data_IF_167263607246
#
_entry.id   IF_167263607246
#
_cell.length_a   1.000
_cell.length_b   1.000
_cell.length_c   1.000
_cell.angle_alpha   90.00
_cell.angle_beta   90.00
_cell.angle_gamma   90.00
#
_symmetry.space_group_name_H-M   'P 1'
#
loop_
_entity.id
_entity.type
_entity.pdbx_description
1 polymer ?
#
# COMPACT_ATOMS: atom_id res chain seq x y z
N UNK A 1 -12.64 10.20 17.48
CA UNK A 1 -12.20 9.07 16.93
C UNK A 1 -11.54 7.87 17.83
N UNK A 2 -11.68 6.93 18.16
CA UNK A 2 -10.76 5.90 18.65
C UNK A 2 -9.41 6.10 17.83
N UNK A 3 -8.75 6.27 19.21
CA UNK A 3 -6.87 6.08 18.83
C UNK A 3 -7.08 4.55 18.33
N UNK A 4 -6.11 4.32 17.74
CA UNK A 4 -5.16 2.83 17.33
C UNK A 4 -4.40 2.40 18.41
N UNK A 5 -4.84 0.78 18.55
CA UNK A 5 -4.54 0.06 19.25
C UNK A 5 -2.74 0.68 19.34
N UNK A 6 -1.59 0.91 20.82
CA UNK A 6 -0.56 0.46 20.67
C UNK A 6 -0.20 -0.57 21.04
N UNK A 7 0.95 -0.80 20.28
CA UNK A 7 1.92 -2.28 20.43
C UNK A 7 3.20 -1.91 20.42
N UNK A 8 4.24 -2.93 20.69
CA UNK A 8 5.20 -2.82 20.65
C UNK A 8 5.80 -3.73 19.34
N UNK A 9 6.60 -3.23 18.51
CA UNK A 9 6.99 -3.75 17.30
C UNK A 9 8.22 -4.23 17.26
N UNK A 10 8.75 -5.53 17.33
CA UNK A 10 10.04 -6.52 17.07
C UNK A 10 10.39 -5.90 15.97
N UNK A 11 11.60 -5.55 15.80
CA UNK A 11 12.29 -5.01 14.39
C UNK A 11 14.06 -5.43 14.85
N UNK A 12 14.98 -5.37 14.00
CA UNK A 12 15.78 -5.63 13.71
C UNK A 12 17.14 -5.00 14.79
N UNK A 13 16.35 -3.64 15.20
CA UNK A 13 16.97 -3.11 15.98
C UNK A 13 16.75 -2.64 17.39
N UNK A 14 15.65 -3.74 17.88
CA UNK A 14 15.12 -3.81 18.86
C UNK A 14 13.43 -3.58 18.74
N UNK A 15 13.16 -3.59 20.12
CA UNK A 15 11.80 -3.12 19.72
C UNK A 15 11.04 -1.39 19.94
N UNK A 16 10.29 -1.52 19.50
CA UNK A 16 9.87 0.10 19.26
C UNK A 16 8.68 0.31 19.31
N UNK A 17 7.76 1.23 19.92
CA UNK A 17 6.43 1.52 19.97
C UNK A 17 5.49 1.96 18.72
N UNK A 18 4.54 1.23 18.33
CA UNK A 18 3.84 1.64 17.07
C UNK A 18 2.70 1.31 17.36
N UNK A 19 1.47 1.02 16.00
CA UNK A 19 0.56 1.36 15.96
C UNK A 19 -0.21 -0.10 15.36
N UNK A 20 -1.24 -0.40 15.84
CA UNK A 20 -2.00 -1.73 15.08
C UNK A 20 -3.41 -1.49 14.29
N UNK A 21 -3.04 -0.98 13.40
CA UNK A 21 -4.55 -0.21 12.83
C UNK A 21 -5.56 -1.93 11.83
N UNK A 22 -6.59 -1.48 12.36
CA UNK A 22 -7.54 -2.73 11.44
C UNK A 22 -7.30 -2.76 10.09
N UNK A 23 -7.75 -1.61 9.62
CA UNK A 23 -7.75 -0.89 8.21
C UNK A 23 -6.41 -0.19 7.87
N UNK A 24 -5.89 -0.29 7.02
CA UNK A 24 -4.67 0.49 6.17
C UNK A 24 -4.79 0.72 5.15
N UNK A 25 -4.93 2.42 5.36
CA UNK A 25 -4.71 3.31 4.09
C UNK A 25 -3.91 3.45 3.12
N UNK A 26 -3.34 2.89 2.49
CA UNK A 26 -1.60 2.86 1.89
C UNK A 26 -1.56 2.79 0.01
N UNK A 27 -0.73 3.47 0.32
CA UNK A 27 -0.77 4.23 -1.52
C UNK A 27 -1.01 5.94 -1.88
N UNK A 28 -1.17 6.35 -0.53
CA UNK A 28 -1.61 7.80 -0.46
C UNK A 28 -0.37 8.89 -0.59
N UNK A 29 0.50 8.06 -0.21
CA UNK A 29 1.97 8.89 -0.08
C UNK A 29 2.95 8.98 -1.48
N UNK A 30 2.43 7.57 -1.87
CA UNK A 30 3.31 7.00 -3.02
C UNK A 30 2.22 5.64 -3.64
N UNK A 31 2.38 5.70 -5.11
CA UNK A 31 1.57 4.25 -5.79
C UNK A 31 2.33 3.46 -5.19
N UNK A 32 2.05 2.55 -4.48
CA UNK A 32 2.40 1.27 -4.04
C UNK A 32 2.35 0.40 -5.18
N UNK A 33 0.95 -0.26 -5.68
CA UNK A 33 0.67 -1.19 -6.84
C UNK A 33 1.82 -0.80 -7.68
N UNK A 34 1.93 0.36 -8.55
CA UNK A 34 2.65 0.61 -9.81
C UNK A 34 4.43 0.52 -9.62
N UNK A 35 4.74 0.93 -8.36
CA UNK A 35 6.48 1.11 -8.44
C UNK A 35 7.07 0.03 -6.72
N UNK A 36 6.17 0.08 -5.81
CA UNK A 36 6.55 -0.69 -4.61
C UNK A 36 5.74 -1.62 -4.53
N UNK A 37 5.50 -2.56 -5.04
CA UNK A 37 4.40 -3.96 -4.59
C UNK A 37 5.08 -4.67 -3.77
N UNK A 38 6.73 -4.94 -4.89
CA UNK A 38 7.63 -6.16 -4.06
C UNK A 38 7.89 -5.69 -2.57
N UNK A 39 8.02 -4.16 -2.49
CA UNK A 39 8.85 -3.82 -1.37
C UNK A 39 7.48 -4.20 0.08
N UNK A 40 6.09 -4.06 -0.75
CA UNK A 40 5.19 -4.24 0.90
C UNK A 40 4.80 -5.42 1.20
N UNK A 41 4.95 -6.01 0.19
CA UNK A 41 4.82 -7.69 0.39
C UNK A 41 6.33 -7.97 1.56
N UNK A 42 7.28 -7.61 1.03
CA UNK A 42 8.70 -7.70 1.88
C UNK A 42 8.69 -7.12 3.31
N UNK A 43 7.32 -6.13 3.59
CA UNK A 43 7.28 -5.46 4.62
C UNK A 43 6.03 -6.14 5.26
N UNK A 44 5.01 -6.85 4.58
CA UNK A 44 3.94 -7.61 4.93
C UNK A 44 4.53 -8.70 5.67
N UNK A 45 5.55 -9.58 4.90
CA UNK A 45 6.11 -10.68 5.49
C UNK A 45 6.84 -10.38 6.49
N UNK A 46 7.38 -9.15 6.87
CA UNK A 46 7.96 -8.60 7.88
C UNK A 46 7.10 -8.17 9.46
N UNK A 47 6.01 -8.53 9.08
CA UNK A 47 4.59 -8.29 9.80
C UNK A 47 4.62 -6.42 10.46
N UNK A 48 5.63 -5.41 9.77
CA UNK A 48 5.40 -3.94 10.12
C UNK A 48 5.73 -3.37 9.14
N UNK A 49 5.67 -1.89 9.08
CA UNK A 49 5.99 -1.07 8.19
C UNK A 49 6.71 0.09 9.04
N UNK A 50 7.71 1.05 8.32
CA UNK A 50 7.74 2.82 8.98
C UNK A 50 7.66 3.38 8.13
N UNK A 51 6.32 4.01 8.30
CA UNK A 51 5.86 5.01 7.68
C UNK A 51 6.62 6.66 7.88
N UNK A 52 6.99 7.24 7.31
CA UNK A 52 7.35 8.70 7.78
C UNK A 52 6.05 9.32 6.88
N UNK A 53 5.44 10.71 8.16
CA UNK A 53 4.77 11.26 8.10
C UNK A 53 5.21 12.97 7.17
N UNK A 54 4.58 13.05 5.65
CA UNK A 54 5.41 13.98 5.05
C UNK A 54 4.68 15.64 5.64
N UNK A 55 4.44 15.46 6.61
CA UNK A 55 4.09 16.82 7.10
C UNK A 55 5.44 17.69 8.23
N UNK A 56 5.07 16.55 8.75
CA UNK A 56 5.82 16.97 10.52
C UNK A 56 7.50 15.86 10.10
N UNK A 57 7.38 14.78 9.23
CA UNK A 57 8.51 13.88 9.49
C UNK A 57 9.21 12.65 10.43
N UNK A 58 7.96 13.11 11.52
CA UNK A 58 8.14 12.16 12.09
C UNK A 58 7.45 10.31 11.83
N UNK A 59 8.58 9.67 12.37
CA UNK A 59 8.14 8.34 12.17
C UNK A 59 7.21 7.65 12.80
N UNK A 60 6.17 6.56 12.04
CA UNK A 60 5.04 5.86 12.51
C UNK A 60 5.63 4.10 12.56
N UNK A 61 5.73 3.70 13.35
CA UNK A 61 5.60 1.98 12.88
C UNK A 61 4.58 1.61 13.26
N UNK A 62 3.68 0.91 11.96
CA UNK A 62 2.71 0.10 12.01
C UNK A 62 2.61 -1.49 11.83
N UNK A 63 2.03 -1.74 12.81
CA UNK A 63 2.18 -3.59 12.56
C UNK A 63 1.22 -3.96 11.71
N UNK A 64 1.26 -4.83 11.18
CA UNK A 64 0.14 -5.69 10.15
C UNK A 64 -0.21 -6.80 11.25
N UNK A 65 -0.04 -7.65 12.08
CA UNK A 65 -0.65 -8.46 12.80
C UNK A 65 -2.06 -8.21 13.32
N UNK A 66 -2.82 -7.01 13.33
CA UNK A 66 -4.33 -6.87 13.11
C UNK A 66 -4.84 -6.13 11.83
N UNK A 67 -4.09 -6.27 10.92
CA UNK A 67 -4.83 -5.80 9.80
C UNK A 67 -5.58 -6.85 9.63
N UNK A 68 -7.27 -6.55 8.81
CA UNK A 68 -8.09 -6.99 8.01
C UNK A 68 -8.31 -6.59 6.58
N UNK A 69 -7.92 -5.25 6.45
CA UNK A 69 -8.50 -4.80 5.05
C UNK A 69 -7.00 -3.69 4.34
N UNK A 70 -6.61 -3.78 3.19
CA UNK A 70 -5.36 -3.09 3.05
C UNK A 70 -6.24 -2.19 1.73
N UNK A 71 -6.44 -0.80 1.83
CA UNK A 71 -7.19 0.32 0.77
C UNK A 71 -5.39 0.31 -0.17
N UNK A 72 -5.90 0.28 -0.81
CA UNK A 72 -4.76 0.79 -2.45
C UNK A 72 -5.36 1.47 -3.21
N UNK A 73 -4.39 2.36 -3.60
CA UNK A 73 -4.77 4.35 -4.38
C UNK A 73 -3.73 3.54 -6.14
N UNK A 74 -4.07 3.72 -6.94
CA UNK A 74 -3.01 3.05 -8.06
C UNK A 74 -3.60 4.31 -8.90
N UNK A 75 -2.51 4.01 -10.39
CA UNK A 75 -2.98 4.70 -11.85
C UNK A 75 -2.62 3.39 -12.66
N UNK A 76 -2.24 2.30 -11.77
CA UNK A 76 -1.39 1.32 -12.71
C UNK A 76 -0.99 0.35 -12.17
N UNK A 77 -2.09 -0.41 -11.61
CA UNK A 77 -2.44 -1.60 -10.95
C UNK A 77 -1.43 -3.38 -11.31
N UNK A 78 -1.10 -3.01 -12.32
CA UNK A 78 -0.97 -4.60 -13.27
C UNK A 78 0.03 -5.17 -12.29
N UNK A 79 0.82 -4.66 -11.91
CA UNK A 79 2.41 -4.59 -11.38
C UNK A 79 2.15 -5.60 -9.96
N UNK A 80 0.66 -5.25 -9.08
CA UNK A 80 0.59 -5.64 -7.97
C UNK A 80 -0.56 -6.96 -8.28
N UNK A 81 -0.91 -7.21 -9.16
CA UNK A 81 -1.86 -8.11 -9.33
C UNK A 81 -1.05 -9.75 -9.24
N UNK A 82 -0.12 -10.37 -10.05
CA UNK A 82 0.29 -11.57 -9.56
C UNK A 82 0.31 -11.56 -7.95
N UNK A 83 0.98 -10.26 -7.17
CA UNK A 83 0.95 -10.91 -5.85
C UNK A 83 -0.14 -10.68 -4.82
N UNK A 84 -1.33 -10.20 -5.01
CA UNK A 84 -2.48 -10.68 -4.39
C UNK A 84 -3.04 -11.99 -3.59
N UNK A 85 -2.44 -13.05 -3.90
CA UNK A 85 -2.99 -14.07 -3.32
C UNK A 85 -2.09 -14.41 -2.04
N UNK A 86 -1.19 -13.67 -2.25
CA UNK A 86 -0.41 -13.48 -0.47
C UNK A 86 -1.09 -12.72 0.40
N UNK A 87 -2.02 -11.82 0.13
CA UNK A 87 -2.73 -10.92 0.91
C UNK A 87 -3.81 -12.21 1.35
N UNK A 88 -4.31 -12.91 0.19
CA UNK A 88 -5.60 -13.87 0.30
C UNK A 88 -5.09 -15.31 1.79
N UNK A 89 -4.13 -15.69 1.07
CA UNK A 89 -3.53 -16.36 2.25
C UNK A 89 -3.27 -15.94 3.63
N UNK A 90 -3.13 -14.61 3.83
CA UNK A 90 -3.09 -14.08 5.41
C UNK A 90 -4.42 -13.52 5.44
N UNK A 91 -5.60 -13.93 5.06
CA UNK A 91 -7.57 -13.39 5.72
C UNK A 91 -7.04 -12.15 5.60
N UNK A 92 -6.05 -11.16 4.44
CA UNK A 92 -6.12 -9.57 4.80
C UNK A 92 -6.87 -9.37 2.84
N UNK A 93 -8.19 -9.15 3.35
CA UNK A 93 -9.01 -8.26 2.02
C UNK A 93 -8.23 -7.12 2.09
N UNK A 94 -8.74 -6.35 0.38
CA UNK A 94 -8.17 -5.45 -0.12
C UNK A 94 -9.00 -4.97 -0.96
N UNK A 95 -9.11 -3.63 -1.46
CA UNK A 95 -9.69 -2.79 -2.35
C UNK A 95 -8.61 -1.80 -3.25
N UNK A 96 -8.91 -1.67 -4.23
CA UNK A 96 -8.37 -0.82 -5.07
C UNK A 96 -9.11 0.35 -5.41
N UNK A 97 -8.65 1.72 -5.81
CA UNK A 97 -9.48 3.16 -6.07
C UNK A 97 -8.24 3.37 -7.00
N UNK A 98 -8.55 2.83 -8.51
CA UNK A 98 -7.97 3.07 -9.50
C UNK A 98 -8.62 4.61 -10.88
N UNK A 99 -7.44 5.17 -10.81
CA UNK A 99 -7.63 6.48 -11.64
C UNK A 99 -7.17 6.32 -13.22
N UNK A 100 -7.91 6.52 -13.75
CA UNK A 100 -8.00 6.53 -15.25
C UNK A 100 -8.16 7.94 -15.93
N UNK A 101 -7.17 8.77 -15.86
CA UNK A 101 -7.13 9.25 -17.03
C UNK A 101 -7.04 9.77 -18.46
N UNK A 102 -7.01 10.03 -19.53
CA UNK A 102 -6.71 10.03 -20.62
C UNK A 102 -6.27 11.26 -21.06
N UNK A 103 -4.67 11.52 -20.48
CA UNK A 103 -4.24 12.47 -21.04
C UNK A 103 -3.04 12.07 -21.59
N UNK A 104 -3.48 11.00 -22.41
CA UNK A 104 -2.19 10.96 -23.31
C UNK A 104 -1.74 12.03 -24.45
N UNK A 105 -2.95 12.28 -25.38
CA UNK A 105 -2.33 13.47 -26.32
C UNK A 105 -1.98 14.74 -25.70
N UNK A 106 -2.18 14.94 -24.84
CA UNK A 106 -0.97 16.32 -23.99
C UNK A 106 0.02 15.62 -23.16
N UNK A 107 0.10 14.55 -22.80
CA UNK A 107 1.63 14.06 -22.25
C UNK A 107 1.61 14.57 -20.60
N UNK A 108 0.80 14.35 -20.36
CA UNK A 108 0.31 14.83 -18.69
C UNK A 108 0.62 14.29 -18.01
N UNK A 109 0.69 12.90 -18.16
CA UNK A 109 1.70 11.99 -17.10
C UNK A 109 2.46 11.03 -17.84
N UNK A 110 3.86 11.15 -18.00
CA UNK A 110 4.43 10.24 -18.45
C UNK A 110 4.83 9.04 -17.46
N UNK A 111 5.14 8.55 -18.37
CA UNK A 111 5.63 7.00 -17.74
C UNK A 111 4.35 6.17 -17.38
N UNK A 112 2.54 6.55 -17.48
CA UNK A 112 1.47 5.76 -17.64
C UNK A 112 1.95 5.13 -18.72
N UNK A 113 0.91 3.02 -18.49
CA UNK A 113 0.60 2.85 -19.58
C UNK A 113 -0.33 3.18 -20.78
N UNK A 114 -0.15 2.99 -21.34
CA UNK A 114 -1.66 3.40 -22.55
C UNK A 114 -2.87 3.06 -22.24
N UNK A 115 -3.93 4.10 -22.11
CA UNK A 115 -5.14 4.20 -21.58
C UNK A 115 -5.96 2.82 -22.05
N UNK A 116 -5.68 1.96 -23.32
CA UNK A 116 -6.07 0.78 -23.45
C UNK A 116 -5.48 -0.44 -22.44
N UNK A 117 -4.45 0.00 -22.25
CA UNK A 117 -3.71 -0.96 -21.30
C UNK A 117 -3.97 -0.76 -20.36
N UNK A 118 -4.66 0.49 -19.36
CA UNK A 118 -4.86 0.56 -18.19
C UNK A 118 -6.17 0.09 -18.15
N UNK A 119 -7.44 0.02 -18.92
CA UNK A 119 -8.56 -0.25 -18.90
C UNK A 119 -8.45 -1.80 -19.21
N UNK A 120 -7.35 -2.23 -19.82
CA UNK A 120 -7.77 -3.95 -19.67
C UNK A 120 -6.91 -5.06 -18.31
N UNK A 121 -7.05 -3.74 -17.44
CA UNK A 121 -6.17 -3.74 -16.11
C UNK A 121 -7.76 -4.18 -15.39
N UNK A 122 -8.84 -4.35 -16.00
CA UNK A 122 -9.86 -4.52 -15.02
C UNK A 122 -11.21 -5.83 -15.74
N UNK A 123 -10.65 -6.20 -16.96
CA UNK A 123 -11.59 -7.25 -17.67
C UNK A 123 -10.76 -8.63 -17.40
#
# INVERSE_FOLDING_TARGET
MKAWNKVMIDTPHGEVPGVAPIIISASRATDIPAFYSDWFFERLKAGYLKWINPFNRKAQYVSMAAARVIVLWTKNPAPIMMRLAELEMRDINYYFTVTVNDYEAEGLEPGLPALDARIDSFV
#
